data_IF_892591481495
#
_entry.id   IF_892591481495
#
_cell.length_a   1.000
_cell.length_b   1.000
_cell.length_c   1.000
_cell.angle_alpha   90.00
_cell.angle_beta   90.00
_cell.angle_gamma   90.00
#
_symmetry.space_group_name_H-M   'P 1'
#
loop_
_entity.id
_entity.type
_entity.pdbx_description
1 polymer ?
#
# COMPACT_ATOMS: atom_id res chain seq x y z
N UNK A 1 1.50 26.21 12.03
CA UNK A 1 1.09 25.09 11.89
C UNK A 1 0.37 24.54 13.11
N UNK A 2 -1.12 24.72 13.63
CA UNK A 2 -1.68 24.55 14.83
C UNK A 2 -1.27 22.83 15.51
N UNK A 3 -0.76 22.74 16.19
CA UNK A 3 -0.53 21.22 16.72
C UNK A 3 -1.84 20.60 17.21
N UNK A 4 -2.39 18.73 16.92
CA UNK A 4 -3.56 18.21 16.85
C UNK A 4 -4.03 18.64 17.83
N UNK A 5 -4.68 19.30 18.79
CA UNK A 5 -5.03 18.78 20.39
C UNK A 5 -5.36 17.05 20.82
N UNK A 6 -4.62 16.47 21.15
CA UNK A 6 -4.65 15.01 22.04
C UNK A 6 -3.56 14.22 21.11
N UNK A 7 -2.43 14.62 20.92
CA UNK A 7 -2.16 12.97 20.77
C UNK A 7 -1.51 12.57 22.43
N UNK A 8 -2.28 12.14 22.85
CA UNK A 8 -1.73 11.10 23.87
C UNK A 8 -1.35 9.71 23.48
N UNK A 9 -0.16 10.36 24.15
CA UNK A 9 1.49 8.67 23.92
C UNK A 9 0.62 7.61 24.80
N UNK A 10 0.23 6.65 23.77
CA UNK A 10 -0.21 5.70 24.15
C UNK A 10 1.37 4.50 24.53
N UNK A 11 1.37 3.33 25.66
CA UNK A 11 1.97 2.86 25.67
C UNK A 11 1.43 1.52 24.89
N UNK A 12 2.44 0.85 23.51
CA UNK A 12 2.25 -0.55 23.43
C UNK A 12 0.80 -1.50 24.00
N UNK A 13 1.00 -1.51 25.39
CA UNK A 13 0.13 -2.48 26.56
C UNK A 13 -0.99 -1.48 26.68
N UNK A 14 -1.07 -0.08 26.43
CA UNK A 14 -2.39 0.42 26.87
C UNK A 14 -3.03 0.27 25.36
N UNK A 15 -2.84 0.22 24.39
CA UNK A 15 -2.60 0.06 22.93
C UNK A 15 -3.68 -1.47 22.85
N UNK A 16 -2.82 -2.13 23.05
CA UNK A 16 -3.58 -3.88 23.20
C UNK A 16 -4.87 -4.04 24.18
N UNK A 17 -5.26 -3.07 25.19
CA UNK A 17 -6.21 -3.69 26.19
C UNK A 17 -7.18 -2.74 26.02
N UNK A 18 -7.27 -1.46 25.21
CA UNK A 18 -7.80 -0.90 24.23
C UNK A 18 -8.47 -2.17 23.08
N UNK A 19 -7.37 -2.51 22.28
CA UNK A 19 -7.80 -3.85 21.05
C UNK A 19 -9.05 -4.68 21.72
N UNK A 20 -8.52 -5.39 23.05
CA UNK A 20 -9.33 -6.37 23.95
C UNK A 20 -10.81 -5.94 24.23
N UNK A 21 -10.65 -4.40 24.64
CA UNK A 21 -11.94 -3.87 24.99
C UNK A 21 -13.12 -3.43 24.21
N UNK A 22 -12.20 -3.35 22.42
CA UNK A 22 -13.03 -3.45 21.65
C UNK A 22 -13.29 -1.83 21.38
N UNK A 23 -12.20 -0.76 22.17
CA UNK A 23 -12.42 0.89 22.06
C UNK A 23 -11.75 1.47 21.05
N UNK A 24 -10.85 0.49 20.12
CA UNK A 24 -10.16 0.97 19.21
C UNK A 24 -10.61 1.02 17.55
N UNK A 25 -10.55 2.07 16.58
CA UNK A 25 -10.99 2.42 15.51
C UNK A 25 -10.46 2.08 14.65
N UNK A 26 -11.40 1.23 14.09
CA UNK A 26 -11.38 0.38 12.65
C UNK A 26 -11.01 0.72 11.37
N UNK A 27 -10.18 0.56 10.35
CA UNK A 27 -9.89 1.59 8.82
C UNK A 27 -9.94 0.15 8.51
N UNK A 28 -10.53 0.46 7.01
CA UNK A 28 -10.19 -0.78 5.56
C UNK A 28 -9.04 -0.08 4.72
N UNK A 29 -8.16 -0.99 4.44
CA UNK A 29 -6.97 -0.77 3.26
C UNK A 29 -7.40 -0.30 2.03
N UNK A 30 -7.47 0.78 1.46
CA UNK A 30 -7.48 1.32 0.38
C UNK A 30 -6.92 0.11 -1.03
N UNK A 31 -6.10 -0.59 -0.78
CA UNK A 31 -5.67 -1.85 -1.71
C UNK A 31 -6.50 -3.00 -1.64
N UNK A 32 -6.34 -3.77 -0.40
CA UNK A 32 -7.29 -4.91 -0.61
C UNK A 32 -8.65 -5.32 0.19
N UNK A 33 -8.54 -3.56 1.18
CA UNK A 33 -10.31 -3.57 1.56
C UNK A 33 -10.05 -4.91 2.72
N UNK A 34 -9.28 -5.10 3.43
CA UNK A 34 -9.26 -5.79 4.63
C UNK A 34 -9.33 -5.00 6.13
N UNK A 35 -9.92 -5.32 7.01
CA UNK A 35 -10.20 -3.94 7.79
C UNK A 35 -9.45 -4.28 8.85
N UNK A 36 -8.60 -3.15 9.26
CA UNK A 36 -7.30 -2.96 10.16
C UNK A 36 -7.73 -1.79 11.41
N UNK A 37 -6.86 -2.50 12.65
CA UNK A 37 -6.61 -1.17 13.91
C UNK A 37 -5.70 -0.37 12.84
N UNK A 38 -6.14 1.23 13.31
CA UNK A 38 -5.61 2.41 12.66
C UNK A 38 -4.44 2.21 12.85
N UNK A 39 -3.77 1.64 14.12
CA UNK A 39 -2.60 1.58 14.58
C UNK A 39 -1.51 1.12 13.40
N UNK A 40 -2.42 -0.44 13.03
CA UNK A 40 -1.72 -1.46 12.02
C UNK A 40 -1.59 -0.71 10.51
N UNK A 41 -2.00 0.40 10.42
CA UNK A 41 -1.86 0.99 9.44
C UNK A 41 -0.99 2.43 8.59
N UNK A 42 0.51 2.12 9.13
CA UNK A 42 1.69 2.86 8.90
C UNK A 42 1.95 2.97 7.24
N UNK A 43 1.19 2.71 6.18
CA UNK A 43 1.59 3.70 4.83
C UNK A 43 0.28 4.37 4.29
N UNK A 44 0.55 5.58 4.30
CA UNK A 44 0.27 6.66 3.45
C UNK A 44 0.11 6.55 2.09
N UNK A 45 -0.56 6.39 0.78
CA UNK A 45 -0.04 6.84 -0.08
C UNK A 45 -1.35 7.31 -1.21
N UNK A 46 -1.19 8.05 -2.80
CA UNK A 46 -1.93 8.70 -3.36
C UNK A 46 -3.53 7.99 -3.50
N UNK A 47 -4.52 8.37 -3.48
CA UNK A 47 -5.54 7.42 -4.40
C UNK A 47 -5.01 6.88 -6.11
N UNK A 48 -4.04 8.07 -6.47
CA UNK A 48 -3.57 8.18 -8.02
C UNK A 48 -2.95 6.87 -7.77
N UNK A 49 -2.12 6.70 -6.85
CA UNK A 49 -1.17 5.57 -7.21
C UNK A 49 -1.79 4.33 -7.00
N UNK A 50 -3.23 3.74 -6.41
CA UNK A 50 -3.96 2.83 -6.31
C UNK A 50 -4.39 2.93 -7.30
N UNK A 51 -4.88 3.18 -8.28
CA UNK A 51 -5.96 3.37 -9.14
C UNK A 51 -4.58 3.28 -10.69
N UNK A 52 -3.03 3.71 -10.60
CA UNK A 52 -2.57 2.98 -11.22
C UNK A 52 -2.07 1.61 -11.41
N UNK A 53 -1.78 1.52 -9.79
CA UNK A 53 -1.46 -0.23 -9.54
C UNK A 53 -2.50 -0.83 -9.74
N UNK A 54 -3.80 -1.07 -9.90
CA UNK A 54 -5.00 -1.47 -10.09
C UNK A 54 -4.83 -1.75 -11.62
N UNK A 55 -4.91 -0.85 -12.50
CA UNK A 55 -4.80 -0.53 -13.67
C UNK A 55 -3.59 -1.72 -14.22
N UNK A 56 -2.25 -1.49 -13.73
CA UNK A 56 -1.05 -2.29 -13.96
C UNK A 56 -1.83 -4.16 -13.59
N UNK A 57 -2.71 -4.23 -12.70
CA UNK A 57 -3.31 -5.31 -12.29
C UNK A 57 -4.20 -5.57 -13.33
N UNK A 58 -4.31 -5.43 -14.52
CA UNK A 58 -5.67 -4.97 -15.35
C UNK A 58 -7.52 -4.86 -14.72
N UNK A 59 -7.21 -4.48 -13.78
CA UNK A 59 -8.79 -4.55 -12.90
C UNK A 59 -8.99 -3.11 -14.08
N UNK A 60 -10.29 -2.85 -14.42
CA UNK A 60 -10.66 -1.80 -15.26
C UNK A 60 -11.25 -0.52 -14.36
N UNK A 61 -10.62 -0.05 -14.34
CA UNK A 61 -10.67 1.17 -13.37
C UNK A 61 -11.97 1.96 -13.31
N UNK A 62 -12.70 1.72 -14.62
CA UNK A 62 -13.76 3.03 -15.53
C UNK A 62 -14.90 2.27 -14.90
N UNK A 63 -15.29 2.22 -13.27
CA UNK A 63 -16.18 2.07 -12.57
C UNK A 63 -17.11 3.65 -12.83
N UNK A 64 -18.06 3.66 -13.80
CA UNK A 64 -18.92 4.99 -13.65
C UNK A 64 -18.30 5.83 -15.13
N UNK A 65 -19.12 6.33 -15.28
CA UNK A 65 -18.89 7.81 -16.77
C UNK A 65 -17.48 8.28 -16.63
N UNK A 66 -17.29 8.85 -15.79
CA UNK A 66 -16.26 9.91 -15.28
C UNK A 66 -15.09 9.84 -14.33
N UNK A 67 -13.91 10.15 -14.60
CA UNK A 67 -12.70 9.55 -13.87
C UNK A 67 -13.03 10.99 -12.29
N UNK A 68 -12.57 10.35 -11.52
CA UNK A 68 -12.62 11.21 -10.34
C UNK A 68 -11.78 12.28 -10.26
N UNK A 69 -12.48 13.29 -9.57
CA UNK A 69 -11.58 14.66 -9.91
C UNK A 69 -10.41 15.03 -9.34
N UNK A 70 -9.61 15.84 -10.03
CA UNK A 70 -8.52 15.83 -9.24
C UNK A 70 -8.17 16.47 -8.35
N UNK A 71 -9.29 16.61 -7.45
CA UNK A 71 -8.78 16.72 -6.12
C UNK A 71 -8.90 15.28 -5.32
N UNK A 72 -9.25 14.15 -5.32
CA UNK A 72 -9.63 13.16 -4.85
C UNK A 72 -8.50 11.70 -5.50
N UNK A 73 -7.65 12.72 -6.35
CA UNK A 73 -6.46 11.32 -6.51
C UNK A 73 -5.39 12.10 -6.38
N UNK A 74 -5.59 13.18 -5.10
CA UNK A 74 -4.33 13.43 -3.78
C UNK A 74 -4.47 13.03 -2.64
N UNK A 75 -5.98 12.26 -3.00
CA UNK A 75 -5.87 12.02 -1.11
C UNK A 75 -5.24 11.13 -0.56
N UNK A 76 -5.23 11.28 0.59
CA UNK A 76 -4.09 10.34 1.18
C UNK A 76 -4.88 9.17 1.76
N UNK A 77 -4.64 7.84 1.33
CA UNK A 77 -5.18 6.52 1.56
C UNK A 77 -4.45 5.45 2.64
N UNK A 78 -4.69 5.00 3.29
CA UNK A 78 -3.99 4.53 4.37
C UNK A 78 -3.93 2.95 3.89
N UNK A 79 -2.86 2.22 3.97
CA UNK A 79 -2.66 0.76 3.60
C UNK A 79 -1.80 0.03 4.35
N UNK A 80 -2.38 -1.49 4.43
CA UNK A 80 -1.88 -2.27 5.17
C UNK A 80 -0.44 -2.14 5.42
N UNK A 81 0.77 -2.83 5.92
CA UNK A 81 2.18 -3.08 5.97
C UNK A 81 2.46 -4.00 5.12
N UNK A 82 1.73 -5.06 4.72
CA UNK A 82 1.64 -6.00 3.45
C UNK A 82 1.62 -5.12 1.91
N UNK A 83 0.36 -4.34 1.55
CA UNK A 83 0.19 -4.07 0.66
C UNK A 83 0.95 -2.26 0.46
N UNK A 84 2.11 -2.08 1.34
CA UNK A 84 2.89 -1.15 1.05
C UNK A 84 4.16 -1.74 0.18
N UNK A 85 4.36 -2.93 -0.05
CA UNK A 85 5.29 -3.38 -0.54
C UNK A 85 5.09 -3.50 -2.11
N UNK A 86 4.39 -2.85 -2.22
CA UNK A 86 3.49 -2.89 -4.04
C UNK A 86 4.49 -1.42 -4.30
N UNK A 87 4.25 -0.81 -3.59
CA UNK A 87 4.45 0.85 -3.91
C UNK A 87 6.23 1.48 -3.37
N UNK A 88 6.87 0.55 -3.14
CA UNK A 88 8.33 0.86 -2.07
C UNK A 88 9.21 1.20 -3.25
N UNK A 89 9.88 1.65 -3.51
CA UNK A 89 11.38 2.23 -4.29
C UNK A 89 12.19 1.24 -4.11
N UNK A 90 12.25 0.13 -3.58
CA UNK A 90 13.37 -0.99 -3.03
C UNK A 90 13.20 -1.91 -3.10
N UNK A 91 13.01 -1.96 -4.79
CA UNK A 91 13.42 -3.42 -4.89
C UNK A 91 13.28 -5.00 -4.18
N UNK A 92 11.68 -5.02 -4.47
CA UNK A 92 11.70 -6.53 -3.90
C UNK A 92 10.84 -7.24 -4.97
N UNK A 93 10.46 -6.80 -6.28
CA UNK A 93 9.73 -6.92 -7.26
C UNK A 93 11.06 -7.39 -8.44
N UNK A 94 12.80 -6.59 -8.45
CA UNK A 94 13.45 -7.05 -9.00
C UNK A 94 14.29 -8.40 -8.53
N UNK A 95 14.20 -8.23 -7.00
CA UNK A 95 14.65 -9.50 -6.39
C UNK A 95 13.94 -10.79 -6.69
N UNK A 96 12.62 -10.78 -6.95
CA UNK A 96 12.09 -11.72 -6.94
C UNK A 96 12.45 -12.31 -8.43
N UNK A 97 12.28 -11.65 -9.15
CA UNK A 97 12.32 -11.54 -10.27
C UNK A 97 13.68 -12.40 -11.13
N UNK A 98 14.98 -11.44 -9.67
CA UNK A 98 16.23 -12.17 -11.03
C UNK A 98 16.65 -13.38 -10.01
N UNK A 99 15.62 -13.62 -8.57
CA UNK A 99 15.94 -15.15 -8.43
C UNK A 99 15.47 -15.76 -8.91
N UNK A 100 14.50 -15.59 -9.47
CA UNK A 100 13.36 -16.23 -10.52
C UNK A 100 13.91 -17.08 -11.61
N UNK A 101 14.74 -15.47 -12.46
CA UNK A 101 15.74 -15.69 -13.76
C UNK A 101 16.80 -16.85 -13.70
N UNK A 102 17.29 -16.48 -12.07
CA UNK A 102 18.28 -17.50 -12.17
C UNK A 102 18.34 -18.69 -11.68
N UNK A 103 17.04 -19.17 -11.44
CA UNK A 103 16.60 -20.75 -11.28
C UNK A 103 16.04 -21.47 -12.13
N UNK A 104 15.69 -20.63 -13.49
CA UNK A 104 15.92 -21.19 -14.91
C UNK A 104 17.16 -21.19 -15.69
N UNK A 105 18.00 -21.93 -15.56
CA UNK A 105 19.27 -21.70 -16.65
C UNK A 105 18.77 -20.90 -18.20
N UNK A 106 18.52 -19.54 -18.27
CA UNK A 106 18.92 -19.33 -19.56
C UNK A 106 19.71 -18.04 -19.32
N UNK A 107 21.11 -18.29 -20.53
CA UNK A 107 21.78 -17.31 -20.66
C UNK A 107 21.20 -15.86 -20.64
N UNK A 108 21.81 -14.84 -20.26
CA UNK A 108 21.44 -13.21 -20.18
C UNK A 108 21.75 -12.96 -21.93
N UNK A 109 20.93 -12.42 -22.54
CA UNK A 109 20.51 -11.89 -23.88
C UNK A 109 21.26 -10.58 -24.17
N UNK A 110 22.45 -10.72 -23.44
CA UNK A 110 23.35 -9.68 -23.79
C UNK A 110 24.64 -9.73 -25.07
N UNK A 111 24.87 -11.00 -25.19
CA UNK A 111 26.42 -11.20 -26.38
C UNK A 111 26.08 -11.72 -27.35
N UNK A 112 24.76 -11.09 -27.92
CA UNK A 112 24.37 -10.99 -29.48
C UNK A 112 24.60 -9.96 -30.61
N UNK A 113 25.75 -9.52 -30.15
CA UNK A 113 25.99 -8.21 -31.43
C UNK A 113 27.23 -8.80 -32.43
N UNK A 114 26.88 -9.30 -33.29
CA UNK A 114 27.72 -8.86 -35.05
C UNK A 114 27.24 -8.78 -35.70
#
# INVERSE_FOLDING_TARGET
MPARPNEEQYTPEMLQLRVKQGLQKRKKCALCLHVFHVNELPGAITHKSILELRKKWGLDVRRGDRMPPPSQLYKREELCVFCMQFFGTSGSTQSQQQLLASTRGGMPARLTLR
#
